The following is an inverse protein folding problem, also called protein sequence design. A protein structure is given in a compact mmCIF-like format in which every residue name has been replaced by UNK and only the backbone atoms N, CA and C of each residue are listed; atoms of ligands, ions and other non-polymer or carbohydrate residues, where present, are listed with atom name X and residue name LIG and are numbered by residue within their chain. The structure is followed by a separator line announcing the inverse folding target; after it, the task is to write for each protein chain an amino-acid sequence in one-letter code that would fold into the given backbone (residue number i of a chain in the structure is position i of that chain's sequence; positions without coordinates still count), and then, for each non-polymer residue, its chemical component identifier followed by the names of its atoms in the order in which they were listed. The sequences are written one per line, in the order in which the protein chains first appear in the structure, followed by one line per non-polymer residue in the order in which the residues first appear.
data_IF_497750487630
#
_entry.id   IF_497750487630
#
_cell.length_a   1.000
_cell.length_b   1.000
_cell.length_c   1.000
_cell.angle_alpha   90.00
_cell.angle_beta   90.00
_cell.angle_gamma   90.00
#
_symmetry.space_group_name_H-M   'P 1'
#
loop_
_entity.id
_entity.type
_entity.pdbx_description
1 polymer ?
#
# COMPACT_ATOMS: atom_id res chain seq x y z
N UNK A 1 27.50 13.77 -12.05
CA UNK A 1 26.98 13.54 -11.52
C UNK A 1 25.72 14.32 -11.70
N UNK A 2 25.15 15.79 -12.13
CA UNK A 2 24.36 16.16 -12.16
C UNK A 2 23.52 16.32 -13.59
N UNK A 3 23.79 15.56 -14.49
CA UNK A 3 23.04 14.90 -15.88
C UNK A 3 22.64 13.76 -15.65
N UNK A 4 23.00 12.31 -14.93
CA UNK A 4 22.04 11.37 -14.37
C UNK A 4 20.76 11.75 -13.85
N UNK A 5 21.09 12.57 -12.80
CA UNK A 5 19.99 13.00 -12.02
C UNK A 5 18.64 14.09 -12.66
N UNK A 6 19.12 14.88 -13.77
CA UNK A 6 18.14 15.31 -14.50
C UNK A 6 17.33 14.68 -15.08
N UNK A 7 18.15 13.47 -16.17
CA UNK A 7 17.54 12.88 -17.32
C UNK A 7 16.46 11.72 -16.39
N UNK A 8 16.56 11.01 -15.22
CA UNK A 8 15.80 10.32 -14.31
C UNK A 8 14.91 11.38 -14.11
N UNK A 9 14.74 12.57 -13.46
CA UNK A 9 13.65 13.31 -13.02
C UNK A 9 13.02 13.85 -14.36
N UNK A 10 13.18 14.35 -15.09
CA UNK A 10 12.41 14.57 -16.14
C UNK A 10 11.87 13.60 -16.74
N UNK A 11 12.40 12.78 -17.19
CA UNK A 11 11.88 11.38 -18.17
C UNK A 11 10.63 10.75 -16.96
N UNK A 12 10.84 10.63 -15.93
CA UNK A 12 9.71 10.01 -14.43
C UNK A 12 9.20 11.05 -13.61
N UNK A 13 8.55 12.48 -13.65
CA UNK A 13 8.88 13.09 -12.86
C UNK A 13 7.07 13.10 -12.25
N UNK A 14 6.90 12.36 -13.21
CA UNK A 14 5.25 12.45 -13.00
C UNK A 14 4.67 10.26 -12.08
N UNK A 15 5.49 9.89 -12.05
CA UNK A 15 5.70 8.61 -11.41
C UNK A 15 6.09 8.80 -10.17
N UNK A 16 6.81 9.60 -9.77
CA UNK A 16 6.99 10.15 -8.50
C UNK A 16 5.97 11.02 -8.09
N UNK A 17 5.38 11.62 -8.95
CA UNK A 17 4.45 12.23 -8.10
C UNK A 17 3.38 11.57 -7.77
N UNK A 18 3.06 10.68 -8.77
CA UNK A 18 2.04 9.37 -8.04
C UNK A 18 2.05 9.04 -7.20
N UNK A 19 3.66 8.47 -6.84
CA UNK A 19 3.95 7.91 -5.58
C UNK A 19 3.71 8.43 -4.63
N UNK A 20 4.25 9.63 -4.28
CA UNK A 20 3.73 11.15 -3.81
C UNK A 20 2.79 10.47 -3.21
N UNK A 21 1.76 11.05 -4.04
CA UNK A 21 0.23 11.54 -3.94
C UNK A 21 -0.20 9.80 -2.99
N UNK A 22 -0.03 8.81 -4.03
CA UNK A 22 -0.12 7.93 -3.57
C UNK A 22 0.40 7.44 -1.51
N UNK A 23 1.62 7.91 -1.47
CA UNK A 23 2.26 7.73 0.05
C UNK A 23 1.60 9.19 0.77
N UNK A 24 0.85 9.73 0.19
CA UNK A 24 0.45 11.13 1.31
C UNK A 24 -1.44 10.64 1.05
N UNK A 25 -1.77 9.69 0.58
CA UNK A 25 -2.72 8.99 0.43
C UNK A 25 -3.16 8.20 1.99
N UNK A 26 -1.98 7.10 1.38
CA UNK A 26 -1.74 6.04 2.48
C UNK A 26 -1.98 6.35 3.91
N UNK A 27 -0.51 7.20 3.85
CA UNK A 27 -0.26 8.12 5.25
C UNK A 27 -1.66 8.53 6.02
N UNK A 28 -2.66 9.34 5.15
CA UNK A 28 -3.40 9.64 5.85
C UNK A 28 -4.68 8.83 6.29
N UNK A 29 -4.74 7.71 5.76
CA UNK A 29 -5.06 6.40 6.27
C UNK A 29 -4.62 5.83 7.56
N UNK A 30 -3.27 6.12 7.41
CA UNK A 30 -2.69 5.55 9.08
C UNK A 30 -3.00 6.68 10.13
N UNK A 31 -3.37 7.73 9.85
CA UNK A 31 -3.74 8.55 11.02
C UNK A 31 -5.06 8.02 10.83
N UNK A 32 -5.64 8.45 10.18
CA UNK A 32 -7.22 7.85 10.38
C UNK A 32 -7.47 6.94 11.23
N UNK A 33 -6.74 5.68 10.77
CA UNK A 33 -6.87 4.24 11.44
C UNK A 33 -6.33 4.33 12.56
N UNK A 34 -5.20 5.30 13.23
CA UNK A 34 -4.93 5.70 14.39
C UNK A 34 -5.44 6.33 15.67
N UNK A 35 -6.33 7.08 14.88
CA UNK A 35 -7.50 8.45 15.34
C UNK A 35 -8.60 7.36 15.92
N UNK A 36 -9.28 6.75 15.08
CA UNK A 36 -9.84 5.57 15.30
C UNK A 36 -9.65 4.26 16.32
N UNK A 37 -8.30 3.76 16.63
CA UNK A 37 -7.71 3.07 17.76
C UNK A 37 -7.88 4.19 19.14
N UNK A 38 -7.16 5.41 18.95
CA UNK A 38 -7.62 6.17 20.52
C UNK A 38 -8.98 6.13 20.30
N UNK A 39 -9.99 6.80 19.76
CA UNK A 39 -11.54 6.89 20.10
C UNK A 39 -12.25 5.77 20.47
N UNK A 40 -11.83 4.50 19.59
CA UNK A 40 -12.35 3.75 20.46
C UNK A 40 -11.71 2.82 21.55
N UNK A 41 -10.37 2.96 21.96
CA UNK A 41 -10.07 2.58 23.23
C UNK A 41 -10.26 3.75 24.31
N UNK A 42 -10.48 4.82 24.10
CA UNK A 42 -11.17 5.72 25.39
C UNK A 42 -12.52 5.30 25.61
N UNK A 43 -13.26 5.03 24.39
CA UNK A 43 -15.18 4.64 24.35
C UNK A 43 -15.09 3.56 25.33
N UNK A 44 -14.02 2.44 24.85
CA UNK A 44 -14.21 1.11 25.39
C UNK A 44 -14.21 1.56 27.38
N UNK A 45 -12.94 2.48 27.81
CA UNK A 45 -13.29 2.37 29.43
C UNK A 45 -12.49 1.47 29.94
N UNK A 46 -12.20 0.47 29.29
CA UNK A 46 -11.72 -0.91 29.96
C UNK A 46 -10.29 -0.71 29.24
N UNK A 47 -9.63 -2.33 30.10
CA UNK A 47 -8.66 -2.42 29.16
C UNK A 47 -8.67 -3.50 28.03
N UNK A 48 -8.49 -2.87 27.32
CA UNK A 48 -7.93 -3.58 25.33
C UNK A 48 -7.68 -4.69 25.34
N UNK A 49 -7.12 -5.09 26.42
CA UNK A 49 -6.57 -6.53 26.54
C UNK A 49 -7.67 -7.59 26.76
N UNK A 50 -8.59 -7.00 27.27
CA UNK A 50 -9.55 -8.13 27.80
C UNK A 50 -10.27 -8.83 26.95
N UNK A 51 -11.36 -9.25 27.55
CA UNK A 51 -12.21 -10.53 26.78
C UNK A 51 -13.18 -9.90 25.85
N UNK A 52 -12.99 -9.80 24.55
CA UNK A 52 -14.28 -9.20 24.22
C UNK A 52 -15.51 -10.58 23.59
N UNK A 53 -15.25 -11.45 23.33
CA UNK A 53 -15.92 -12.50 23.15
C UNK A 53 -15.12 -13.60 23.16
N UNK A 54 -15.70 -14.91 23.61
CA UNK A 54 -15.11 -16.18 23.20
C UNK A 54 -15.61 -17.05 21.67
N UNK A 55 -14.33 -17.72 21.44
CA UNK A 55 -14.51 -18.15 20.01
C UNK A 55 -15.72 -19.37 20.23
N UNK A 56 -16.66 -20.12 19.55
CA UNK A 56 -17.53 -20.87 19.58
C UNK A 56 -16.14 -21.97 19.42
N UNK A 57 -16.61 -23.45 20.10
CA UNK A 57 -16.29 -24.31 19.95
C UNK A 57 -14.33 -24.53 19.90
N UNK A 58 -13.68 -23.40 20.74
CA UNK A 58 -12.38 -23.25 21.39
C UNK A 58 -12.48 -22.67 22.48
N UNK A 59 -11.04 -23.08 23.19
CA UNK A 59 -10.36 -22.55 24.05
C UNK A 59 -9.99 -20.67 23.88
N UNK A 60 -9.81 -20.19 22.82
CA UNK A 60 -9.46 -18.70 22.54
C UNK A 60 -10.32 -17.96 22.44
N UNK A 61 -9.65 -16.85 23.05
CA UNK A 61 -10.85 -15.73 23.37
C UNK A 61 -10.55 -14.55 22.17
N UNK A 62 -11.53 -13.58 21.89
CA UNK A 62 -11.40 -12.67 20.93
C UNK A 62 -11.01 -11.35 22.02
N UNK A 63 -10.03 -10.65 22.04
CA UNK A 63 -9.87 -9.54 23.11
C UNK A 63 -10.13 -7.95 22.31
N UNK A 64 -10.13 -7.28 23.02
CA UNK A 64 -10.54 -5.75 22.85
C UNK A 64 -10.10 -5.26 21.71
N UNK A 65 -8.87 -5.27 21.50
CA UNK A 65 -7.92 -4.84 20.38
C UNK A 65 -7.97 -5.09 19.09
N UNK A 66 -7.90 -6.37 19.07
CA UNK A 66 -8.68 -7.28 17.81
C UNK A 66 -9.95 -6.55 17.22
N UNK A 67 -11.03 -6.63 18.17
CA UNK A 67 -11.93 -5.42 17.58
C UNK A 67 -11.76 -4.01 17.57
N UNK A 68 -10.97 -3.56 18.34
CA UNK A 68 -10.63 -2.00 17.76
C UNK A 68 -9.93 -2.10 16.86
N UNK A 69 -8.92 -2.78 16.54
CA UNK A 69 -7.74 -2.17 15.18
C UNK A 69 -8.64 -2.81 13.97
N UNK A 70 -9.32 -3.94 13.77
CA UNK A 70 -10.23 -4.44 13.26
C UNK A 70 -11.00 -3.15 12.57
N UNK A 71 -12.11 -2.24 12.97
CA UNK A 71 -12.77 -1.49 13.07
C UNK A 71 -11.92 -0.37 12.35
N UNK A 72 -10.71 0.00 12.74
CA UNK A 72 -9.88 1.02 12.54
C UNK A 72 -9.49 1.16 11.23
N UNK A 73 -9.10 -0.68 10.71
CA UNK A 73 -8.39 -1.02 9.64
C UNK A 73 -9.71 -1.21 8.45
N UNK A 74 -10.94 -1.12 8.55
CA UNK A 74 -12.06 -0.59 8.07
C UNK A 74 -12.36 0.49 7.58
N UNK A 75 -12.80 1.81 8.59
CA UNK A 75 -12.81 2.68 8.49
C UNK A 75 -11.47 3.31 7.78
N UNK A 76 -10.24 2.95 7.76
CA UNK A 76 -9.07 3.36 7.00
C UNK A 76 -9.51 2.92 5.37
N UNK A 77 -9.61 1.93 5.28
CA UNK A 77 -9.95 1.09 4.05
C UNK A 77 -10.65 1.91 3.29
N UNK A 78 -11.90 2.01 4.16
CA UNK A 78 -12.97 2.63 3.22
C UNK A 78 -12.45 4.60 2.69
N UNK A 79 -11.85 4.99 3.70
CA UNK A 79 -10.97 6.32 3.57
C UNK A 79 -10.05 6.38 2.18
N UNK A 80 -9.16 5.46 2.46
CA UNK A 80 -8.26 5.40 1.21
C UNK A 80 -8.57 5.01 0.04
N UNK A 81 -9.82 4.10 -0.14
CA UNK A 81 -10.89 3.27 -1.30
C UNK A 81 -11.21 5.25 -1.64
N UNK A 82 -12.10 5.75 -0.86
CA UNK A 82 -12.72 7.10 -1.21
C UNK A 82 -11.65 8.30 -1.65
N UNK A 83 -10.76 8.44 -0.97
CA UNK A 83 -9.63 9.21 -1.57
C UNK A 83 -8.92 8.64 -2.96
N UNK A 84 -8.55 7.24 -3.09
CA UNK A 84 -8.08 6.95 -3.98
C UNK A 84 -8.98 7.39 -5.71
N UNK A 85 -10.89 6.69 -5.03
CA UNK A 85 -11.55 7.15 -6.62
C UNK A 85 -11.50 8.37 -6.72
N UNK A 86 -12.15 9.17 -5.73
CA UNK A 86 -12.13 10.78 -5.91
C UNK A 86 -11.11 11.23 -6.80
N UNK A 87 -9.84 11.28 -5.89
CA UNK A 87 -8.58 12.27 -6.17
C UNK A 87 -7.80 11.32 -6.94
N UNK A 88 -7.07 10.43 -6.87
CA UNK A 88 -6.33 9.61 -7.06
C UNK A 88 -6.60 9.46 -8.94
N UNK A 89 -7.56 8.50 -9.21
CA UNK A 89 -7.83 8.11 -10.53
C UNK A 89 -9.14 8.77 -11.11
N UNK A 90 -8.94 10.15 -10.94
CA UNK A 90 -10.67 10.94 -11.38
C UNK A 90 -10.37 10.50 -12.86
N UNK A 91 -9.99 10.02 -13.88
CA UNK A 91 -10.23 9.92 -15.44
C UNK A 91 -10.60 8.57 -16.09
N UNK A 92 -10.99 7.55 -15.09
CA UNK A 92 -11.51 6.77 -16.37
C UNK A 92 -13.22 6.17 -16.06
N UNK A 93 -13.08 5.84 -16.85
CA UNK A 93 -15.29 5.22 -16.72
C UNK A 93 -14.75 4.36 -15.30
N UNK A 94 -15.05 4.73 -14.02
CA UNK A 94 -15.38 4.40 -13.07
C UNK A 94 -16.57 3.03 -12.92
N UNK A 95 -16.34 1.59 -12.14
CA UNK A 95 -17.33 0.69 -12.40
C UNK A 95 -18.10 1.52 -10.95
N UNK A 96 -19.04 0.25 -10.76
CA UNK A 96 -20.10 0.42 -9.43
C UNK A 96 -19.28 0.36 -8.43
N UNK A 97 -19.38 1.22 -7.18
CA UNK A 97 -18.44 2.00 -6.30
C UNK A 97 -18.07 0.21 -5.24
N UNK A 98 -19.28 -0.66 -5.49
CA UNK A 98 -19.08 -2.03 -4.60
C UNK A 98 -17.71 -2.79 -5.44
N UNK A 99 -18.61 -2.92 -6.78
CA UNK A 99 -17.52 -3.78 -7.29
C UNK A 99 -16.02 -3.44 -7.46
N UNK A 100 -15.50 -2.23 -7.34
CA UNK A 100 -14.17 -1.94 -7.01
C UNK A 100 -13.91 -2.14 -5.12
N UNK A 101 -14.31 -1.68 -4.54
CA UNK A 101 -14.34 -1.80 -3.19
C UNK A 101 -14.16 -3.18 -2.61
N UNK A 102 -14.97 -4.33 -2.87
CA UNK A 102 -14.65 -5.77 -2.29
C UNK A 102 -13.13 -5.66 -2.76
N UNK A 103 -13.37 -5.96 -3.98
CA UNK A 103 -11.26 -6.59 -4.31
C UNK A 103 -10.78 -5.72 -3.61
N UNK A 104 -10.17 -4.00 -3.26
CA UNK A 104 -9.42 -3.25 -2.26
C UNK A 104 -9.62 -3.82 -0.88
N UNK A 105 -10.90 -3.93 -0.79
CA UNK A 105 -10.77 -4.51 0.73
C UNK A 105 -10.46 -6.00 0.98
N UNK A 106 -10.45 -7.03 0.31
CA UNK A 106 -9.63 -8.22 -0.36
C UNK A 106 -8.29 -8.23 0.13
N UNK A 107 -7.87 -7.63 -0.84
CA UNK A 107 -6.33 -7.14 -1.35
C UNK A 107 -5.71 -6.51 0.74
N UNK A 108 -6.54 -5.37 0.67
CA UNK A 108 -6.21 -4.83 2.07
C UNK A 108 -6.24 -5.90 3.68
N UNK A 109 -7.17 -6.67 3.37
CA UNK A 109 -7.45 -7.71 4.23
C UNK A 109 -6.18 -9.19 4.54
N UNK A 110 -5.72 -9.26 3.32
CA UNK A 110 -4.39 -9.79 3.99
C UNK A 110 -3.27 -9.51 4.12
N UNK A 111 -3.33 -8.11 4.20
CA UNK A 111 -2.07 -7.18 4.91
C UNK A 111 -2.47 -7.05 6.47
N UNK A 112 -4.22 -6.72 6.64
CA UNK A 112 -4.43 -6.77 7.92
C UNK A 112 -4.46 -8.16 8.95
N UNK A 113 -4.93 -9.02 8.16
CA UNK A 113 -4.59 -10.19 8.71
C UNK A 113 -3.07 -10.63 9.22
N UNK A 114 -2.26 -10.48 8.76
CA UNK A 114 -0.56 -10.37 9.04
C UNK A 114 -0.52 -9.35 10.21
N UNK A 115 -1.29 -7.71 10.06
CA UNK A 115 -0.79 -7.46 11.07
C UNK A 115 -1.56 -7.76 12.47
N UNK A 116 -2.98 -8.68 12.20
CA UNK A 116 -3.28 -9.38 13.86
C UNK A 116 -2.38 -10.10 14.53
N UNK A 117 -1.71 -10.71 13.36
CA UNK A 117 -0.53 -11.71 14.11
C UNK A 117 0.76 -10.59 14.39
N UNK A 118 1.28 -9.58 14.36
CA UNK A 118 2.28 -8.76 14.79
C UNK A 118 1.39 -8.17 15.97
N UNK A 119 0.26 -7.55 16.05
CA UNK A 119 -0.22 -6.78 16.81
C UNK A 119 -0.38 -7.90 18.35
N UNK A 120 -0.77 -9.16 18.01
CA UNK A 120 -1.20 -10.06 18.99
C UNK A 120 0.05 -10.67 19.54
N UNK A 121 1.50 -10.37 18.46
CA UNK A 121 2.75 -11.07 19.08
C UNK A 121 3.30 -10.12 20.15
N UNK A 122 2.79 -8.68 19.52
CA UNK A 122 3.55 -7.32 20.31
C UNK A 122 2.86 -6.97 21.59
N UNK A 123 1.56 -7.35 22.08
CA UNK A 123 0.88 -7.19 23.30
C UNK A 123 0.37 -8.35 24.14
N UNK A 124 0.62 -9.89 23.79
CA UNK A 124 0.70 -10.72 24.41
C UNK A 124 1.46 -10.83 25.18
N UNK A 125 1.33 -11.37 26.84
CA UNK A 125 2.12 -11.14 27.88
C UNK A 125 2.71 -12.71 28.11
N UNK A 126 2.60 -13.44 27.25
CA UNK A 126 3.31 -14.72 27.20
C UNK A 126 5.03 -14.36 25.79
N UNK A 127 4.27 -13.21 24.95
CA UNK A 127 5.28 -13.12 23.76
C UNK A 127 6.99 -12.91 23.93
N UNK A 128 7.82 -13.08 23.43
CA UNK A 128 8.93 -12.54 23.59
C UNK A 128 9.42 -11.32 23.05
N UNK A 129 8.49 -11.02 22.12
CA UNK A 129 8.86 -9.52 21.39
C UNK A 129 7.85 -8.58 22.17
N UNK A 130 6.77 -9.12 23.17
CA UNK A 130 5.74 -7.98 24.12
C UNK A 130 6.53 -6.07 24.26
N UNK A 131 5.83 -5.61 23.98
CA UNK A 131 5.92 -4.41 24.06
C UNK A 131 6.32 -3.67 24.94
N UNK A 132 5.65 -4.03 26.17
CA UNK A 132 6.12 -3.37 27.55
C UNK A 132 7.27 -3.99 27.86
N UNK A 133 7.83 -5.20 27.48
CA UNK A 133 8.83 -6.21 28.06
C UNK A 133 9.71 -5.44 27.61
N UNK A 134 9.71 -5.02 26.02
CA UNK A 134 11.33 -4.67 25.45
C UNK A 134 11.38 -2.88 25.45
N UNK A 135 10.48 -2.23 25.81
CA UNK A 135 10.39 -0.74 25.91
C UNK A 135 9.47 -0.97 27.10
N UNK A 136 10.27 -0.79 28.37
CA UNK A 136 9.58 -0.35 29.66
C UNK A 136 8.69 1.10 29.40
N UNK A 137 9.36 2.01 29.12
CA UNK A 137 8.38 3.11 28.89
C UNK A 137 6.91 3.03 28.34
N UNK A 138 6.38 1.68 27.78
CA UNK A 138 5.50 1.46 27.13
C UNK A 138 4.73 1.18 28.70
N UNK A 139 4.36 1.88 29.70
CA UNK A 139 3.86 1.08 30.68
C UNK A 139 2.44 1.13 30.72
N UNK A 140 1.27 1.79 29.63
CA UNK A 140 0.12 1.86 29.49
C UNK A 140 -0.66 3.09 30.58
N UNK A 141 0.14 4.07 31.33
CA UNK A 141 0.24 4.87 32.16
C UNK A 141 -0.66 6.42 31.88
N UNK A 142 0.12 5.97 30.68
CA UNK A 142 -0.52 7.80 29.62
C UNK A 142 -0.53 7.26 28.44
N UNK A 143 -1.34 8.51 27.32
CA UNK A 143 -1.30 8.26 25.86
C UNK A 143 -0.32 7.86 25.28
N UNK A 144 0.52 8.59 25.01
CA UNK A 144 1.82 8.24 24.33
C UNK A 144 2.50 6.86 25.43
N UNK A 145 2.45 6.54 26.35
CA UNK A 145 2.91 5.48 27.00
C UNK A 145 1.95 4.03 26.60
N UNK A 146 1.07 3.94 25.90
CA UNK A 146 0.16 3.03 25.56
C UNK A 146 0.34 2.00 24.53
N UNK A 147 1.00 0.71 24.73
CA UNK A 147 1.83 -0.43 24.11
C UNK A 147 0.64 -0.32 22.52
N UNK A 148 -0.87 -0.48 22.82
CA UNK A 148 -1.75 -0.48 21.34
C UNK A 148 -1.77 0.66 20.77
N UNK A 149 -0.92 1.37 20.71
CA UNK A 149 -1.09 2.84 20.22
C UNK A 149 0.10 2.17 18.95
N UNK A 150 1.64 1.90 19.80
CA UNK A 150 2.74 1.74 19.28
C UNK A 150 2.51 0.33 18.45
N UNK A 151 1.96 -0.60 19.20
CA UNK A 151 1.57 -2.23 18.66
C UNK A 151 1.30 -1.38 17.15
N UNK A 152 -0.14 -0.74 16.87
CA UNK A 152 -1.02 -0.75 16.09
C UNK A 152 -0.02 0.31 14.73
N UNK A 153 0.89 1.76 15.32
CA UNK A 153 1.54 2.07 14.15
C UNK A 153 2.80 0.87 13.52
N UNK A 154 3.54 -0.08 14.25
CA UNK A 154 4.33 -0.89 14.01
C UNK A 154 3.73 -1.65 12.77
N UNK A 155 2.19 -2.19 13.64
CA UNK A 155 2.56 -3.61 12.62
C UNK A 155 1.77 -2.99 11.14
N UNK A 156 0.92 -1.30 11.07
CA UNK A 156 0.66 -1.28 9.95
C UNK A 156 2.04 -1.18 9.38
N UNK A 157 3.02 -0.54 10.10
CA UNK A 157 4.74 -0.29 9.00
C UNK A 157 5.11 -1.05 8.56
N UNK A 158 5.04 -2.27 9.26
CA UNK A 158 5.41 -3.98 8.65
C UNK A 158 4.60 -4.43 7.60
N UNK A 159 3.18 -3.80 7.75
CA UNK A 159 1.87 -4.87 6.58
C UNK A 159 1.92 -4.02 5.24
N UNK A 160 2.71 -2.42 5.41
CA UNK A 160 2.28 -1.48 4.08
C UNK A 160 3.29 -2.18 2.89
N UNK A 161 4.60 -2.61 3.17
CA UNK A 161 5.54 -3.65 2.12
C UNK A 161 4.44 -4.71 1.79
N UNK A 162 3.90 -5.31 2.81
CA UNK A 162 3.24 -6.72 2.33
C UNK A 162 2.17 -6.49 1.51
N UNK A 163 0.94 -5.27 1.46
CA UNK A 163 0.01 -4.98 0.71
C UNK A 163 0.53 -4.55 -0.81
N UNK A 164 1.87 -3.56 -0.68
CA UNK A 164 2.53 -3.16 -1.68
C UNK A 164 2.69 -4.64 -3.01
N UNK A 165 3.37 -5.36 -2.02
CA UNK A 165 3.47 -6.67 -2.93
C UNK A 165 2.31 -7.52 -3.42
N UNK A 166 1.01 -7.68 -2.19
CA UNK A 166 -0.14 -8.41 -2.69
C UNK A 166 -0.78 -7.67 -3.79
N UNK A 167 -0.75 -6.28 -3.76
CA UNK A 167 -1.21 -5.55 -4.63
C UNK A 167 -0.62 -5.49 -6.06
N UNK A 168 0.30 -5.49 -6.16
CA UNK A 168 1.32 -5.97 -7.05
C UNK A 168 1.68 -7.08 -7.97
N UNK A 169 1.42 -8.00 -7.36
CA UNK A 169 0.69 -9.27 -7.70
C UNK A 169 -0.30 -9.39 -8.41
N UNK A 170 -1.47 -9.08 -7.48
CA UNK A 170 -2.44 -9.02 -8.30
C UNK A 170 -2.93 -8.21 -9.31
N UNK A 171 -2.25 -7.20 -9.65
CA UNK A 171 -2.39 -6.19 -10.37
C UNK A 171 -1.55 -7.02 -11.97
N UNK A 172 -0.60 -7.45 -11.79
CA UNK A 172 -0.12 -8.55 -13.27
C UNK A 172 -0.71 -9.66 -13.31
N UNK A 173 -1.72 -10.29 -12.52
CA UNK A 173 -2.48 -11.26 -12.94
C UNK A 173 -3.71 -10.69 -13.52
N UNK A 174 -4.39 -9.55 -13.05
CA UNK A 174 -5.18 -8.80 -13.86
C UNK A 174 -4.87 -8.64 -15.03
N UNK A 175 -3.72 -7.63 -15.02
CA UNK A 175 -3.05 -7.30 -16.53
C UNK A 175 -3.71 -8.43 -17.74
N UNK A 176 -2.80 -10.07 -17.72
CA UNK A 176 -2.44 -11.28 -18.22
C UNK A 176 -3.86 -11.24 -18.57
N UNK A 177 -4.93 -11.11 -17.58
CA UNK A 177 -6.29 -11.82 -17.63
C UNK A 177 -7.07 -10.42 -18.66
N UNK A 178 -7.13 -9.43 -18.48
CA UNK A 178 -7.51 -8.31 -19.29
C UNK A 178 -7.09 -8.58 -21.25
N UNK A 179 -5.58 -9.26 -21.36
CA UNK A 179 -5.32 -9.02 -22.74
C UNK A 179 -6.38 -10.86 -23.28
N UNK A 180 -6.94 -11.35 -22.25
CA UNK A 180 -7.75 -12.54 -22.95
C UNK A 180 -8.89 -12.18 -22.77
N UNK A 181 -9.50 -11.46 -21.95
CA UNK A 181 -10.86 -10.65 -21.43
C UNK A 181 -11.10 -9.50 -21.65
N UNK A 182 -10.92 -8.87 -23.29
CA UNK A 182 -11.17 -7.20 -22.97
C UNK A 182 -11.60 -6.27 -21.90
N UNK A 183 -12.89 -7.30 -21.71
CA UNK A 183 -13.92 -6.10 -20.79
C UNK A 183 -13.24 -6.43 -19.41
N UNK A 184 -12.51 -6.96 -19.09
CA UNK A 184 -12.19 -6.95 -17.64
C UNK A 184 -11.05 -5.66 -16.97
N UNK A 185 -11.84 -5.62 -15.39
CA UNK A 185 -11.54 -3.66 -15.09
C UNK A 185 -10.08 -4.05 -14.55
N UNK A 186 -9.43 -3.08 -14.55
CA UNK A 186 -7.72 -3.24 -13.77
C UNK A 186 -8.11 -2.62 -12.52
N UNK A 187 -7.32 -3.52 -11.26
CA UNK A 187 -7.07 -2.62 -10.01
C UNK A 187 -7.15 -0.81 -10.14
N UNK A 188 -7.82 -0.18 -9.14
CA UNK A 188 -7.58 1.13 -8.94
C UNK A 188 -5.93 1.45 -8.94
N UNK A 189 -5.46 0.59 -8.25
CA UNK A 189 -3.98 0.57 -7.84
C UNK A 189 -2.91 0.47 -9.01
N UNK A 190 -3.62 0.05 -10.01
CA UNK A 190 -2.30 -0.62 -11.16
C UNK A 190 -1.30 0.48 -11.66
N UNK A 191 -1.94 1.61 -11.90
CA UNK A 191 -0.86 2.65 -12.27
C UNK A 191 0.12 3.08 -11.17
N UNK A 192 0.37 3.13 -10.11
CA UNK A 192 1.15 2.73 -8.96
C UNK A 192 1.92 1.72 -8.65
N UNK A 193 1.19 0.71 -8.73
CA UNK A 193 2.01 -0.58 -7.80
C UNK A 193 2.62 -1.31 -9.26
N UNK A 194 2.18 -1.35 -10.57
CA UNK A 194 2.88 -1.60 -11.86
C UNK A 194 2.66 -0.78 -12.96
N UNK A 195 3.39 0.58 -12.74
CA UNK A 195 3.55 1.81 -13.99
C UNK A 195 3.54 1.29 -15.45
N UNK A 196 4.78 -0.04 -15.47
CA UNK A 196 5.58 -0.59 -16.73
C UNK A 196 4.65 -0.98 -17.10
N UNK A 197 3.04 -1.06 -16.93
CA UNK A 197 2.12 -2.60 -17.70
C UNK A 197 0.75 -1.63 -17.98
N UNK A 198 0.99 -0.36 -17.28
CA UNK A 198 -0.46 0.39 -17.57
C UNK A 198 -0.48 1.70 -17.57
N UNK A 199 -0.98 2.44 -18.67
CA UNK A 199 -0.94 3.66 -19.01
C UNK A 199 -1.43 4.95 -17.70
N UNK A 200 -1.23 6.12 -17.93
CA UNK A 200 -1.41 7.18 -17.18
C UNK A 200 -3.04 7.28 -16.89
N UNK A 201 -3.77 6.65 -17.98
CA UNK A 201 -5.14 6.41 -17.28
C UNK A 201 -5.58 5.05 -16.60
N UNK A 202 -4.79 4.07 -16.54
CA UNK A 202 -4.98 2.49 -15.76
C UNK A 202 -5.54 1.83 -17.02
N UNK A 203 -5.10 1.98 -18.57
CA UNK A 203 -5.24 1.09 -19.37
C UNK A 203 -4.10 0.08 -18.98
N UNK A 204 -4.29 -0.97 -19.98
CA UNK A 204 -2.80 -1.99 -19.97
C UNK A 204 -1.95 -1.31 -21.64
N UNK A 205 -0.87 -0.89 -21.38
CA UNK A 205 0.10 -0.75 -22.26
C UNK A 205 0.24 -1.91 -23.36
N UNK A 206 -0.02 -1.88 -24.72
CA UNK A 206 0.34 -3.03 -25.16
C UNK A 206 1.79 -3.46 -25.65
N UNK A 207 1.93 -4.80 -26.12
CA UNK A 207 3.57 -5.33 -25.82
C UNK A 207 4.08 -5.33 -27.11
N UNK A 208 5.27 -4.39 -26.99
CA UNK A 208 5.66 -4.10 -28.31
C UNK A 208 6.32 -2.73 -27.56
N UNK A 209 6.01 -1.80 -27.14
CA UNK A 209 6.01 -0.38 -26.90
C UNK A 209 7.28 0.05 -26.27
N UNK A 210 8.04 -0.74 -25.45
CA UNK A 210 8.81 -0.59 -23.89
C UNK A 210 10.22 -0.81 -24.90
N UNK A 211 10.82 -1.12 -26.18
CA UNK A 211 11.84 -1.21 -26.23
C UNK A 211 12.14 -0.59 -28.02
N UNK A 212 11.82 0.50 -28.43
CA UNK A 212 11.98 1.21 -29.42
C UNK A 212 12.82 3.01 -29.97
N UNK A 213 13.12 3.21 -28.76
CA UNK A 213 13.65 4.57 -28.75
C UNK A 213 15.18 4.39 -28.69
N UNK A 214 16.11 3.69 -28.46
CA UNK A 214 17.21 3.28 -28.70
C UNK A 214 18.09 2.92 -29.97
N UNK A 215 17.89 3.72 -30.83
CA UNK A 215 19.00 3.79 -32.02
C UNK A 215 18.36 4.58 -32.55
N UNK A 216 18.74 5.87 -32.55
CA UNK A 216 19.77 6.94 -33.50
C UNK A 216 20.59 6.91 -33.18
N UNK A 217 20.66 6.12 -34.06
CA UNK A 217 22.22 6.20 -35.10
C UNK A 217 23.20 7.79 -35.29
N UNK A 218 24.09 8.21 -34.01
CA UNK A 218 24.93 9.07 -34.60
C UNK A 218 26.28 8.31 -34.15
N UNK A 219 26.62 8.16 -35.21
CA UNK A 219 28.32 7.36 -36.01
C UNK A 219 29.19 8.71 -35.51
N UNK A 220 29.76 8.80 -34.64
CA UNK A 220 31.17 9.07 -34.20
C UNK A 220 32.32 9.32 -35.09
N UNK A 221 32.76 10.64 -35.34
CA UNK A 221 34.08 11.14 -35.79
C UNK A 221 34.80 10.20 -37.17
N UNK A 222 34.60 12.07 -37.08
CA UNK A 222 36.01 12.77 -38.27
C UNK A 222 37.48 12.01 -38.12
N UNK A 223 37.68 12.08 -39.53
CA UNK A 223 39.32 11.92 -39.02
C UNK A 223 40.20 11.72 -40.29
N UNK A 224 40.24 12.64 -41.46
CA UNK A 224 41.61 12.60 -41.93
C UNK A 224 41.71 11.51 -43.16
N UNK A 225 42.76 12.38 -44.34
CA UNK A 225 43.58 11.55 -45.52
C UNK A 225 43.32 11.72 -46.93
N UNK A 226 43.77 13.14 -47.39
CA UNK A 226 43.92 13.53 -49.12
C UNK A 226 44.46 12.18 -49.81
N UNK A 227 44.24 11.89 -50.91
CA UNK A 227 45.06 12.43 -52.13
C UNK A 227 44.51 11.93 -53.66
N UNK A 228 44.56 12.95 -54.43
CA UNK A 228 45.30 12.71 -55.86
C UNK A 228 44.36 12.05 -56.77
N UNK A 229 43.66 12.84 -58.19
CA UNK A 229 44.32 12.34 -59.43
C UNK A 229 43.89 11.01 -60.08
N UNK A 230 43.03 11.21 -61.25
CA UNK A 230 43.20 10.23 -62.18
C UNK A 230 41.73 10.08 -63.27
#
# INVERSE_FOLDING_TARGET
MKRAAHYVFVRHRHNWLQFLRFGLVGGSGVLVNQIVVIILNKLLGGDYRDVAFPLPFSDFNIRWYVVITTIAFLVANVWNFQLNRTWTFKSGKHAGWWREFFPFLAVGSVAYLVGQVIIQLLLWHGSPVELAKLFPVLDDSSGLRKPLYWANLIQITLTMPINFVVNKLWTFRAVRGKRLHPEQELPMVAAVVAPEVVDEEGNPIPEGTVHEDTIHDDSVRDGSGDTERG
#
